data_IF_091496575002
#
_entry.id   IF_091496575002
#
_cell.length_a   1.000
_cell.length_b   1.000
_cell.length_c   1.000
_cell.angle_alpha   90.00
_cell.angle_beta   90.00
_cell.angle_gamma   90.00
#
_symmetry.space_group_name_H-M   'P 1'
#
loop_
_entity.id
_entity.type
_entity.pdbx_description
1 polymer ?
#
# COMPACT_ATOMS: atom_id res chain seq x y z
N UNK A 1 -3.70 -7.09 -9.00
CA UNK A 1 -3.97 -6.58 -10.67
C UNK A 1 -5.61 -6.27 -10.69
N UNK A 2 -5.81 -5.27 -11.58
CA UNK A 2 -7.12 -4.48 -12.49
C UNK A 2 -7.32 -5.63 -13.20
N UNK A 3 -8.54 -5.31 -13.64
CA UNK A 3 -8.99 -6.13 -14.88
C UNK A 3 -8.63 -5.03 -16.07
N UNK A 4 -8.10 -4.21 -16.01
CA UNK A 4 -7.75 -3.15 -16.98
C UNK A 4 -6.71 -2.21 -16.60
N UNK A 5 -5.93 -1.85 -17.47
CA UNK A 5 -4.64 -0.95 -17.01
C UNK A 5 -5.42 0.68 -17.01
N UNK A 6 -5.17 0.97 -15.96
CA UNK A 6 -5.71 2.14 -15.47
C UNK A 6 -5.22 3.13 -14.80
N UNK A 7 -5.43 4.48 -14.83
CA UNK A 7 -4.84 5.96 -14.48
C UNK A 7 -4.09 5.46 -12.71
N UNK A 8 -3.45 6.00 -11.71
CA UNK A 8 -3.09 5.72 -10.61
C UNK A 8 -4.02 5.69 -10.06
N UNK A 9 -4.58 4.58 -9.10
CA UNK A 9 -6.09 4.82 -8.33
C UNK A 9 -6.12 5.54 -7.42
N UNK A 10 -6.66 6.33 -7.06
CA UNK A 10 -7.30 7.66 -6.08
C UNK A 10 -7.91 6.98 -4.88
N UNK A 11 -7.05 6.11 -3.55
CA UNK A 11 -8.08 5.81 -2.55
C UNK A 11 -7.64 6.66 -1.30
N UNK A 12 -8.31 7.30 -0.64
CA UNK A 12 -7.93 7.48 0.49
C UNK A 12 -7.39 7.26 1.39
N UNK A 13 -6.45 7.85 1.98
CA UNK A 13 -6.00 7.69 3.02
C UNK A 13 -4.79 6.28 2.68
N UNK A 14 -4.08 6.46 1.37
CA UNK A 14 -3.08 5.54 0.63
C UNK A 14 -2.27 6.22 -0.49
N UNK A 15 -1.24 6.05 -1.01
CA UNK A 15 -0.20 6.31 -2.31
C UNK A 15 -0.23 5.34 -2.26
N UNK A 16 -0.44 5.68 -4.34
CA UNK A 16 0.24 4.39 -5.28
C UNK A 16 1.70 5.06 -5.19
N UNK A 17 2.24 3.91 -4.55
CA UNK A 17 3.98 4.01 -4.89
C UNK A 17 5.03 3.26 -6.44
N UNK A 18 3.95 2.38 -7.19
CA UNK A 18 4.10 1.65 -8.35
C UNK A 18 2.73 1.50 -8.96
N UNK A 19 3.14 1.51 -10.34
CA UNK A 19 2.26 1.22 -11.53
C UNK A 19 3.22 0.64 -12.34
N UNK A 20 2.78 -0.82 -12.97
CA UNK A 20 3.38 -1.91 -13.65
C UNK A 20 2.05 -2.65 -14.06
N UNK A 21 1.68 -1.79 -15.51
CA UNK A 21 0.60 -2.49 -16.32
C UNK A 21 -0.77 -3.00 -15.32
N UNK A 22 -1.31 -3.59 -15.12
CA UNK A 22 -2.48 -3.77 -14.35
C UNK A 22 -2.50 -4.16 -13.03
N UNK A 23 -0.97 -4.07 -12.61
CA UNK A 23 -0.60 -4.08 -10.87
C UNK A 23 -0.21 -2.14 -10.43
N UNK A 24 -1.07 -2.22 -9.61
CA UNK A 24 -0.33 -1.22 -8.80
C UNK A 24 -0.38 -1.72 -7.14
N UNK A 25 0.54 -0.96 -6.46
CA UNK A 25 0.89 -0.70 -5.23
C UNK A 25 0.85 0.48 -4.78
N UNK A 26 0.05 0.12 -3.23
CA UNK A 26 -0.56 1.12 -2.77
C UNK A 26 -0.40 0.96 -1.37
N UNK A 27 0.77 2.04 -0.69
CA UNK A 27 0.93 2.02 1.00
C UNK A 27 0.36 3.17 1.51
N UNK A 28 -0.01 2.51 2.70
CA UNK A 28 -0.96 3.31 3.63
C UNK A 28 -0.53 3.43 5.19
N UNK A 29 -0.78 4.16 6.17
CA UNK A 29 -0.29 4.01 7.30
C UNK A 29 -1.50 3.74 8.32
N UNK A 30 -0.87 2.36 8.96
CA UNK A 30 -1.85 1.72 9.99
C UNK A 30 -2.59 3.10 10.88
N UNK A 31 -1.83 4.17 11.25
CA UNK A 31 -2.66 4.84 12.18
C UNK A 31 -3.76 5.98 11.97
N UNK A 32 -3.67 5.72 10.76
CA UNK A 32 -4.72 6.70 9.70
C UNK A 32 -5.81 5.87 9.19
N UNK A 33 -5.80 5.08 8.64
CA UNK A 33 -6.23 4.15 7.86
C UNK A 33 -6.42 1.88 8.26
N UNK A 34 -7.20 1.54 7.81
CA UNK A 34 -7.28 -0.04 7.98
C UNK A 34 -6.87 -0.70 6.97
N UNK A 35 -6.48 -2.05 6.85
CA UNK A 35 -6.25 -2.87 5.42
C UNK A 35 -7.67 -2.92 5.00
N UNK A 36 -8.56 -3.25 5.74
CA UNK A 36 -10.35 -3.59 5.79
C UNK A 36 -10.61 -2.25 5.03
N UNK A 37 -10.99 -1.18 5.29
CA UNK A 37 -11.04 0.19 4.72
C UNK A 37 -9.93 0.44 3.41
N UNK A 38 -9.04 0.23 3.17
CA UNK A 38 -8.39 0.30 2.11
C UNK A 38 -8.90 -0.45 0.79
N UNK A 39 -8.92 -1.88 1.22
CA UNK A 39 -8.99 -2.63 0.30
C UNK A 39 -11.08 -2.58 -0.14
N UNK A 40 -11.82 -2.55 0.78
CA UNK A 40 -12.94 -1.74 0.52
C UNK A 40 -13.38 -0.93 -0.50
N UNK A 41 -12.20 0.62 -0.54
CA UNK A 41 -12.52 2.08 -1.37
C UNK A 41 -11.55 1.40 -2.67
N UNK A 42 -10.42 0.29 -2.58
CA UNK A 42 -9.95 -0.04 -3.76
C UNK A 42 -11.01 -0.72 -4.86
N UNK A 43 -11.82 -1.84 -4.41
CA UNK A 43 -12.75 -2.65 -4.92
C UNK A 43 -14.25 -1.73 -5.35
N UNK A 44 -14.26 -0.92 -4.32
CA UNK A 44 -15.24 0.30 -5.05
C UNK A 44 -14.55 1.28 -6.09
N UNK A 45 -13.04 1.69 -6.52
CA UNK A 45 -12.75 2.38 -7.07
C UNK A 45 -12.49 1.83 -8.74
N UNK A 46 -11.94 0.49 -8.64
CA UNK A 46 -11.87 -0.35 -9.95
C UNK A 46 -12.41 -2.05 -9.61
N UNK A 47 -12.50 -2.39 -10.86
CA UNK A 47 -12.16 -3.96 -10.76
C UNK A 47 -11.16 -4.62 -10.51
N UNK A 48 -11.11 -5.32 -9.80
CA UNK A 48 -9.88 -6.30 -8.80
C UNK A 48 -9.86 -7.80 -9.73
N UNK A 49 -8.80 -8.27 -10.15
CA UNK A 49 -8.57 -9.59 -10.54
C UNK A 49 -8.04 -10.78 -9.69
N UNK A 50 -6.84 -9.83 -8.87
CA UNK A 50 -6.23 -10.09 -7.86
C UNK A 50 -5.79 -8.87 -6.94
N UNK A 51 -5.72 -9.62 -5.11
CA UNK A 51 -5.16 -8.24 -4.27
C UNK A 51 -4.51 -9.35 -3.12
N UNK A 52 -3.53 -8.45 -3.21
CA UNK A 52 -2.22 -8.95 -2.21
C UNK A 52 -2.04 -7.74 -1.01
N UNK A 53 -2.33 -8.06 0.07
CA UNK A 53 -1.77 -7.32 1.26
C UNK A 53 -0.80 -7.68 1.78
N UNK A 54 0.73 -7.03 1.80
CA UNK A 54 1.87 -7.28 2.44
C UNK A 54 1.85 -6.42 3.74
N UNK A 55 2.40 -7.25 4.66
CA UNK A 55 3.01 -6.17 5.68
C UNK A 55 4.71 -6.22 5.97
N UNK A 56 4.72 -5.00 6.08
CA UNK A 56 6.62 -4.76 6.13
C UNK A 56 7.26 -6.05 6.61
N UNK A 57 8.04 -6.51 6.19
CA UNK A 57 8.77 -7.44 7.09
C UNK A 57 9.42 -6.80 7.81
N UNK A 58 9.16 -7.42 9.51
CA UNK A 58 10.25 -6.75 10.77
C UNK A 58 11.47 -5.87 10.45
N UNK A 59 12.04 -7.11 9.67
CA UNK A 59 13.55 -6.81 9.23
C UNK A 59 13.62 -5.25 8.74
N UNK A 60 12.83 -5.08 7.66
CA UNK A 60 12.43 -4.24 6.70
C UNK A 60 12.16 -2.70 7.73
N UNK A 61 11.02 -2.83 8.53
CA UNK A 61 10.51 -2.02 9.78
C UNK A 61 12.02 -1.18 10.50
N UNK A 62 12.48 -2.26 10.93
CA UNK A 62 14.16 -2.22 11.81
C UNK A 62 14.75 -1.52 11.27
N UNK A 63 14.92 -1.37 9.89
CA UNK A 63 16.25 -0.87 9.01
C UNK A 63 15.25 0.40 8.81
N UNK A 64 14.38 0.97 8.50
CA UNK A 64 14.08 1.95 8.62
C UNK A 64 13.92 3.26 10.18
N UNK A 65 13.58 2.47 11.10
CA UNK A 65 14.09 3.24 12.40
C UNK A 65 15.62 3.18 12.86
N UNK A 66 16.78 2.52 12.47
CA UNK A 66 17.82 2.99 12.13
C UNK A 66 17.96 4.19 11.38
N UNK A 67 17.97 4.17 10.23
CA UNK A 67 17.79 4.59 9.27
C UNK A 67 17.54 6.35 9.96
N UNK A 68 16.23 6.52 10.44
CA UNK A 68 15.43 7.55 10.97
C UNK A 68 16.35 7.76 12.21
N UNK A 69 17.62 6.91 12.97
CA UNK A 69 17.99 7.44 14.12
C UNK A 69 17.87 6.97 15.55
N UNK A 70 17.63 6.05 15.27
CA UNK A 70 17.76 5.29 16.98
C UNK A 70 19.11 4.79 16.86
N UNK A 71 19.74 6.21 17.49
CA UNK A 71 21.19 6.44 18.03
C UNK A 71 21.17 6.01 19.15
N UNK A 72 20.44 4.38 19.75
CA UNK A 72 21.14 4.22 21.49
C UNK A 72 21.98 4.38 22.03
N UNK A 73 21.72 5.76 22.75
CA UNK A 73 22.05 5.65 24.27
C UNK A 73 21.47 5.75 24.99
#
# INVERSE_FOLDING_TARGET
DLAEQAEPLQVPGTRVVEVDGLRQRLAFKRSETSAAAVVAAVAAAAEIIELTIEEPDIESAIRRLYELGFDGT
#
